data_IF_920975979723
#
_entry.id   IF_920975979723
#
_cell.length_a   1.000
_cell.length_b   1.000
_cell.length_c   1.000
_cell.angle_alpha   90.00
_cell.angle_beta   90.00
_cell.angle_gamma   90.00
#
_symmetry.space_group_name_H-M   'P 1'
#
loop_
_entity.id
_entity.type
_entity.pdbx_description
1 polymer ?
#
# COMPACT_ATOMS: atom_id res chain seq x y z
N UNK A 1 -3.86 -8.09 -27.86
CA UNK A 1 -2.94 -8.35 -26.37
C UNK A 1 -3.14 -6.72 -25.99
N UNK A 2 -3.12 -6.48 -24.94
CA UNK A 2 -3.79 -5.44 -24.27
C UNK A 2 -2.24 -4.55 -24.61
N UNK A 3 -2.62 -2.78 -25.02
CA UNK A 3 -1.65 -1.63 -25.47
C UNK A 3 -1.16 -2.03 -24.13
N UNK A 4 0.61 -1.59 -24.07
CA UNK A 4 1.55 -1.20 -23.15
C UNK A 4 0.82 -0.02 -22.36
N UNK A 5 0.61 0.35 -21.22
CA UNK A 5 -0.24 1.46 -20.39
C UNK A 5 1.00 3.04 -20.74
N UNK A 6 0.10 3.75 -21.29
CA UNK A 6 0.72 4.90 -21.10
C UNK A 6 1.55 5.73 -20.35
N UNK A 7 2.62 6.62 -20.54
CA UNK A 7 3.55 6.72 -19.58
C UNK A 7 2.89 7.58 -18.54
N UNK A 8 1.99 8.56 -18.89
CA UNK A 8 0.90 8.96 -17.63
C UNK A 8 0.41 7.94 -17.12
N UNK A 9 -0.41 6.84 -17.50
CA UNK A 9 -0.96 5.66 -16.48
C UNK A 9 0.22 5.18 -15.86
N UNK A 10 1.25 4.72 -15.96
CA UNK A 10 2.74 4.25 -15.72
C UNK A 10 3.15 5.40 -14.13
N UNK A 11 2.92 6.55 -14.40
CA UNK A 11 3.35 7.68 -13.34
C UNK A 11 2.25 7.60 -12.62
N UNK A 12 0.78 7.74 -13.00
CA UNK A 12 0.14 7.37 -11.93
C UNK A 12 0.06 6.33 -10.84
N UNK A 13 -0.09 4.97 -11.65
CA UNK A 13 0.15 3.97 -10.66
C UNK A 13 1.18 3.95 -10.11
N UNK A 14 2.53 4.33 -10.39
CA UNK A 14 3.72 4.31 -9.52
C UNK A 14 3.11 5.64 -8.44
N UNK A 15 2.55 6.28 -8.30
CA UNK A 15 2.00 7.41 -7.30
C UNK A 15 1.66 6.54 -6.47
N UNK A 16 0.41 6.08 -7.15
CA UNK A 16 -0.50 5.26 -6.18
C UNK A 16 -0.13 4.65 -5.11
N UNK A 17 1.12 3.26 -5.74
CA UNK A 17 1.41 2.40 -4.93
C UNK A 17 2.52 3.19 -4.22
N UNK A 18 3.58 4.28 -4.19
CA UNK A 18 4.49 5.05 -3.41
C UNK A 18 3.29 5.54 -2.09
N UNK A 19 2.21 6.41 -2.63
CA UNK A 19 1.43 6.02 -1.35
C UNK A 19 0.30 5.15 -0.41
N UNK A 20 0.06 4.26 -1.20
CA UNK A 20 -0.61 3.08 -0.32
C UNK A 20 0.75 2.41 0.29
N UNK A 21 2.02 2.24 -0.26
CA UNK A 21 2.75 1.48 0.60
C UNK A 21 3.97 1.69 1.23
N UNK A 22 3.85 3.18 1.98
CA UNK A 22 4.42 4.40 2.34
C UNK A 22 4.53 4.25 3.81
N UNK A 23 3.50 3.38 4.51
CA UNK A 23 3.64 2.65 5.86
C UNK A 23 4.62 1.79 6.02
N UNK A 24 5.02 1.36 5.42
CA UNK A 24 5.98 0.16 5.12
C UNK A 24 7.22 0.89 5.51
N UNK A 25 7.69 1.86 5.25
CA UNK A 25 8.90 2.60 5.64
C UNK A 25 9.08 2.71 7.27
N UNK A 26 8.09 3.76 7.43
CA UNK A 26 8.14 4.00 9.11
C UNK A 26 8.40 2.26 10.04
N UNK A 27 7.44 1.49 9.61
CA UNK A 27 7.23 0.32 9.77
C UNK A 27 9.06 -0.30 10.09
N UNK A 28 9.25 -0.61 9.21
CA UNK A 28 10.44 -1.48 8.60
C UNK A 28 11.61 -0.55 10.16
N UNK A 29 11.80 0.20 9.40
CA UNK A 29 12.95 1.05 10.65
C UNK A 29 12.76 0.59 11.47
N UNK A 30 10.98 0.53 12.17
CA UNK A 30 10.89 0.40 13.82
C UNK A 30 10.99 -0.94 13.83
N UNK A 31 10.65 -1.64 13.41
CA UNK A 31 11.51 -3.00 13.21
C UNK A 31 12.61 -4.06 13.24
N UNK A 32 13.46 -2.94 12.83
CA UNK A 32 14.95 -3.23 12.10
C UNK A 32 15.65 -2.71 13.50
N UNK A 33 15.10 -1.85 14.15
CA UNK A 33 16.16 -1.45 15.25
C UNK A 33 15.67 -1.60 16.41
N UNK A 34 14.65 -2.29 16.38
CA UNK A 34 14.09 -3.58 17.74
C UNK A 34 14.33 -4.77 17.38
N UNK A 35 14.48 -5.32 16.86
CA UNK A 35 14.11 -6.99 16.13
C UNK A 35 15.04 -7.10 15.22
N UNK A 36 15.76 -6.58 14.87
CA UNK A 36 17.15 -6.37 13.72
C UNK A 36 16.32 -6.08 12.03
N UNK A 37 17.79 -6.18 11.24
CA UNK A 37 17.46 -6.18 9.98
C UNK A 37 15.96 -7.41 9.00
N UNK A 38 16.43 -8.52 9.48
CA UNK A 38 15.88 -9.42 8.66
C UNK A 38 13.92 -9.35 9.30
N UNK A 39 13.72 -8.91 10.92
CA UNK A 39 12.17 -8.35 10.73
C UNK A 39 11.95 -7.61 10.28
N UNK A 40 12.82 -6.46 9.85
CA UNK A 40 12.57 -5.21 9.33
C UNK A 40 12.05 -4.99 7.68
N UNK A 41 12.50 -5.95 7.24
CA UNK A 41 12.09 -7.08 5.82
C UNK A 41 10.98 -7.53 5.73
N UNK A 42 11.54 -8.73 6.36
CA UNK A 42 10.37 -9.61 6.09
C UNK A 42 8.45 -9.55 6.76
N UNK A 43 8.99 -9.00 8.07
CA UNK A 43 7.45 -8.72 8.63
C UNK A 43 6.61 -7.74 7.56
N UNK A 44 7.13 -6.56 7.48
CA UNK A 44 6.54 -5.55 6.16
C UNK A 44 5.89 -6.49 4.76
N UNK A 45 6.79 -7.62 4.49
CA UNK A 45 6.63 -8.26 2.94
C UNK A 45 5.51 -8.89 3.26
N UNK A 46 5.54 -9.64 4.75
CA UNK A 46 4.61 -10.67 4.91
C UNK A 46 3.12 -9.97 5.24
N UNK A 47 2.85 -8.50 5.95
CA UNK A 47 2.05 -8.23 5.90
C UNK A 47 1.20 -7.91 4.68
N UNK A 48 2.20 -7.25 3.93
CA UNK A 48 1.94 -6.90 2.83
C UNK A 48 1.71 -7.61 1.55
N UNK A 49 1.67 -9.15 1.34
CA UNK A 49 1.38 -10.18 0.55
C UNK A 49 0.08 -10.87 1.79
N UNK A 50 0.01 -11.08 3.02
CA UNK A 50 -1.03 -11.29 3.48
C UNK A 50 -2.08 -10.87 3.80
N UNK A 51 -2.38 -9.41 4.07
CA UNK A 51 -3.12 -8.82 3.70
C UNK A 51 -4.26 -8.32 2.38
N UNK A 52 -2.55 -7.92 1.83
CA UNK A 52 -2.70 -7.25 -0.26
C UNK A 52 -3.59 -8.30 -0.64
N UNK A 53 -3.39 -9.90 -0.77
CA UNK A 53 -3.66 -11.28 -1.13
C UNK A 53 -5.02 -12.01 -0.69
N UNK A 54 -5.11 -11.75 0.77
CA UNK A 54 -6.15 -11.97 1.28
C UNK A 54 -7.41 -11.66 1.51
N UNK A 55 -7.27 -9.68 1.51
CA UNK A 55 -8.14 -9.40 1.52
C UNK A 55 -8.89 -8.07 0.27
N UNK A 56 -7.96 -8.87 -0.97
CA UNK A 56 -8.69 -7.90 -2.10
C UNK A 56 -10.13 -8.00 -2.61
N UNK A 57 -10.59 -8.80 -2.19
CA UNK A 57 -12.48 -9.38 -2.09
C UNK A 57 -13.11 -8.44 -1.08
N UNK A 58 -12.92 -7.97 0.03
CA UNK A 58 -13.31 -7.99 1.35
C UNK A 58 -14.07 -6.45 0.79
N UNK A 59 -15.25 -6.87 1.46
CA UNK A 59 -15.90 -5.13 1.13
C UNK A 59 -15.28 -3.59 1.90
N UNK A 60 -14.28 -4.46 2.93
CA UNK A 60 -13.52 -3.43 3.36
C UNK A 60 -12.05 -3.14 3.29
N UNK A 61 -11.42 -3.98 2.13
CA UNK A 61 -10.63 -3.59 1.53
C UNK A 61 -9.94 -2.15 2.00
N UNK A 62 -10.39 -0.60 1.61
CA UNK A 62 -9.82 0.21 1.65
C UNK A 62 -9.61 0.66 3.38
N UNK A 63 -9.85 0.08 4.12
CA UNK A 63 -9.17 -0.16 5.56
C UNK A 63 -7.67 -0.48 5.85
N UNK A 64 -7.32 -1.09 4.79
CA UNK A 64 -5.94 -2.08 4.59
C UNK A 64 -5.20 -1.29 3.64
N UNK A 65 -4.02 -0.61 3.80
CA UNK A 65 -3.05 -0.49 3.12
C UNK A 65 -2.62 -1.07 2.09
N UNK A 66 -2.21 -2.19 2.34
CA UNK A 66 -1.75 -3.42 1.48
C UNK A 66 -2.48 -3.79 0.29
N UNK A 67 -3.81 -3.76 0.78
CA UNK A 67 -4.91 -4.53 -0.12
C UNK A 67 -4.95 -2.93 -1.00
N UNK A 68 -4.95 -2.06 -0.18
CA UNK A 68 -5.60 -0.97 -1.33
C UNK A 68 -4.47 -0.66 -2.04
N UNK A 69 -2.97 -0.87 -2.32
CA UNK A 69 -2.36 -0.75 -3.16
C UNK A 69 -2.81 -1.98 -4.08
N UNK A 70 -3.26 -3.02 -4.69
CA UNK A 70 -3.11 -4.07 -5.24
C UNK A 70 -4.78 -3.33 -6.08
N UNK A 71 -5.42 -3.15 -5.21
CA UNK A 71 -7.06 -2.40 -5.68
C UNK A 71 -7.00 -1.12 -6.39
N UNK A 72 -6.27 -0.38 -5.67
CA UNK A 72 -6.19 1.04 -6.59
C UNK A 72 -5.60 1.14 -7.66
N UNK A 73 -4.36 0.29 -7.86
CA UNK A 73 -3.62 0.30 -9.29
C UNK A 73 -4.42 -0.63 -10.50
N UNK A 74 -5.35 -1.19 -10.05
CA UNK A 74 -6.18 -2.27 -11.00
C UNK A 74 -7.06 -1.42 -11.62
N UNK A 75 -7.35 0.04 -11.97
CA UNK A 75 -7.91 0.85 -12.64
C UNK A 75 -7.13 1.33 -13.99
N UNK A 76 -5.90 1.17 -13.58
CA UNK A 76 -4.66 2.31 -14.29
C UNK A 76 -3.58 0.89 -14.22
N UNK A 77 -3.84 -0.09 -14.39
CA UNK A 77 -3.23 -0.97 -14.94
C UNK A 77 -3.51 -2.19 -16.11
N UNK A 78 -5.31 -1.88 -15.80
CA UNK A 78 -6.10 -3.15 -16.63
C UNK A 78 -6.34 -4.44 -16.07
N UNK A 79 -5.86 -4.55 -14.81
CA UNK A 79 -5.58 -6.30 -14.38
C UNK A 79 -5.89 -5.99 -13.04
N UNK A 80 -6.59 -7.15 -12.39
CA UNK A 80 -7.21 -7.21 -11.01
C UNK A 80 -5.90 -7.56 -10.40
N UNK A 81 -6.03 -8.12 -9.13
CA UNK A 81 -5.18 -7.68 -8.24
C UNK A 81 -4.78 -9.44 -8.26
N UNK A 82 -5.28 -10.73 -8.99
CA UNK A 82 -4.76 -11.48 -9.45
C UNK A 82 -4.52 -11.60 -10.77
N UNK A 83 -3.68 -11.14 -11.27
CA UNK A 83 -3.18 -10.66 -12.62
C UNK A 83 -4.25 -11.17 -13.89
N UNK A 84 -5.91 -11.10 -13.71
CA UNK A 84 -6.55 -11.18 -14.76
C UNK A 84 -6.70 -10.12 -15.09
N UNK A 85 -7.11 -9.77 -16.54
CA UNK A 85 -7.42 -8.84 -17.29
C UNK A 85 -8.41 -8.40 -16.69
N UNK A 86 -8.81 -7.44 -16.35
CA UNK A 86 -10.35 -6.45 -16.46
C UNK A 86 -11.27 -6.72 -17.33
N UNK A 87 -12.23 -7.09 -16.81
CA UNK A 87 -14.14 -7.85 -17.94
C UNK A 87 -14.34 -6.05 -18.43
N UNK A 88 -15.01 -5.33 -19.08
CA UNK A 88 -15.53 -4.04 -19.20
C UNK A 88 -16.66 -4.06 -18.23
N UNK A 89 -17.13 -2.94 -17.42
CA UNK A 89 -17.63 -2.35 -16.67
C UNK A 89 -17.56 -3.33 -15.08
N UNK A 90 -16.31 -3.85 -15.03
CA UNK A 90 -15.74 -4.37 -13.44
C UNK A 90 -15.93 -3.38 -12.88
N UNK A 91 -16.08 -3.57 -11.40
CA UNK A 91 -15.91 -2.50 -10.83
C UNK A 91 -14.70 -1.99 -10.05
N UNK A 92 -13.75 -3.29 -10.15
CA UNK A 92 -12.55 -2.08 -10.25
C UNK A 92 -11.91 -2.06 -11.37
N UNK A 93 -12.46 -1.47 -12.35
CA UNK A 93 -12.12 -0.96 -13.66
C UNK A 93 -12.56 1.09 -13.46
N UNK A 94 -13.20 1.18 -12.00
CA UNK A 94 -13.19 2.78 -11.87
C UNK A 94 -12.65 2.94 -10.65
N UNK A 95 -12.37 4.35 -10.49
CA UNK A 95 -11.68 5.18 -9.53
C UNK A 95 -12.76 5.42 -8.29
N UNK A 96 -13.29 4.73 -7.23
CA UNK A 96 -14.25 4.59 -6.51
C UNK A 96 -13.74 5.61 -5.43
N UNK A 97 -14.61 5.98 -4.32
CA UNK A 97 -14.51 6.78 -2.60
C UNK A 97 -13.49 5.92 -2.24
N UNK A 98 -13.75 5.02 -2.31
CA UNK A 98 -13.17 3.77 -1.44
C UNK A 98 -11.34 3.58 -1.42
N UNK A 99 -11.09 4.18 -3.05
CA UNK A 99 -9.62 4.20 -3.56
C UNK A 99 -9.15 5.93 -2.86
N UNK A 100 -9.77 6.77 -3.11
CA UNK A 100 -9.33 7.92 -2.17
C UNK A 100 -9.59 7.74 -0.46
N UNK A 101 -10.29 7.05 0.06
CA UNK A 101 -10.36 6.55 1.61
C UNK A 101 -9.44 5.50 2.12
N UNK A 102 -8.88 4.78 1.26
CA UNK A 102 -7.60 3.66 0.99
C UNK A 102 -6.57 4.24 1.21
N UNK A 103 -6.03 5.00 0.14
CA UNK A 103 -4.95 6.42 -0.22
C UNK A 103 -4.66 7.26 1.35
N UNK A 104 -6.15 7.68 1.82
CA UNK A 104 -6.07 8.27 3.00
C UNK A 104 -5.30 7.48 4.51
N UNK A 105 -6.36 6.44 4.56
CA UNK A 105 -5.91 5.03 5.50
C UNK A 105 -4.62 4.96 5.19
N UNK A 106 -3.65 4.90 4.13
CA UNK A 106 -2.27 4.17 4.39
C UNK A 106 -1.10 5.40 4.64
N UNK A 107 -1.66 7.03 3.72
CA UNK A 107 -1.13 8.55 4.26
C UNK A 107 -1.22 8.35 5.95
N UNK A 108 -2.31 8.37 6.72
CA UNK A 108 -2.80 8.50 8.03
C UNK A 108 -1.95 7.18 8.51
N UNK A 109 -1.73 6.42 8.43
CA UNK A 109 -0.89 5.08 9.12
C UNK A 109 0.32 5.73 8.70
N UNK A 110 1.04 6.01 7.74
CA UNK A 110 2.43 6.55 7.42
C UNK A 110 2.72 7.57 8.49
N UNK A 111 1.97 8.85 8.57
CA UNK A 111 2.15 9.86 9.35
C UNK A 111 2.44 9.78 10.58
N UNK A 112 0.76 8.66 11.33
CA UNK A 112 1.42 7.86 12.76
C UNK A 112 2.67 7.03 13.12
N UNK A 113 3.06 5.84 11.92
CA UNK A 113 3.83 5.42 12.56
C UNK A 113 5.34 6.36 12.54
N UNK A 114 5.59 7.46 11.41
CA UNK A 114 6.65 8.27 11.10
C UNK A 114 6.83 9.44 12.60
N UNK A 115 5.34 10.13 12.95
CA UNK A 115 5.53 10.49 14.21
C UNK A 115 5.70 10.25 15.63
N UNK A 116 5.10 8.37 15.74
CA UNK A 116 5.49 7.73 16.87
C UNK A 116 7.17 7.16 16.72
N UNK A 117 7.87 7.23 16.05
CA UNK A 117 9.20 6.53 15.62
C UNK A 117 9.95 7.92 15.74
N UNK A 118 9.47 9.19 15.26
CA UNK A 118 10.34 10.38 15.56
C UNK A 118 10.34 10.63 17.01
N UNK A 119 9.20 10.51 17.79
CA UNK A 119 9.02 10.45 19.17
C UNK A 119 10.05 9.69 20.06
N UNK A 120 9.56 8.43 19.29
CA UNK A 120 10.80 7.66 20.45
C UNK A 120 12.19 7.66 19.94
N UNK A 121 12.69 7.96 18.87
CA UNK A 121 14.32 8.05 18.49
C UNK A 121 14.60 9.46 19.48
N UNK A 122 13.68 10.45 19.26
CA UNK A 122 14.31 11.78 19.90
C UNK A 122 14.34 11.71 21.63
N UNK A 123 13.91 10.51 22.27
CA UNK A 123 14.04 10.20 23.70
C UNK A 123 14.56 9.77 24.20
N UNK A 124 15.77 9.28 23.21
CA UNK A 124 16.87 7.85 23.29
C UNK A 124 18.03 9.13 23.23
N UNK A 125 18.11 10.08 22.11
CA UNK A 125 19.03 10.91 22.31
C UNK A 125 19.39 12.03 23.13
N UNK A 126 17.69 11.71 24.05
CA UNK A 126 18.38 12.75 25.49
C UNK A 126 18.90 12.05 26.62
N UNK A 127 19.46 10.80 26.44
CA UNK A 127 19.59 9.69 27.36
C UNK A 127 21.40 9.38 26.53
#
# INVERSE_FOLDING_TARGET
>A
GAAAPSALAGLATAAVLTAANAWAVPASLALATRFGSLAGIALPALVQLGLGIGLWTSPWWFLFPPTTALVAASPLVGVAPSGVPLAPGDALGTFGWETAAGLFVALALFAALATAGARWYARREAR
#
